data_IF_385285983653
#
_entry.id   IF_385285983653
#
_cell.length_a   1.000
_cell.length_b   1.000
_cell.length_c   1.000
_cell.angle_alpha   90.00
_cell.angle_beta   90.00
_cell.angle_gamma   90.00
#
_symmetry.space_group_name_H-M   'P 1'
#
loop_
_entity.id
_entity.type
_entity.pdbx_description
1 polymer ?
#
# COMPACT_ATOMS: atom_id res chain seq x y z
N UNK A 1 3.53 8.38 31.31
CA UNK A 1 4.17 7.82 29.44
C UNK A 1 3.72 8.55 28.86
N UNK A 2 1.85 8.85 28.54
CA UNK A 2 1.69 9.56 27.41
C UNK A 2 1.42 10.64 27.53
N UNK A 3 1.15 11.69 29.02
CA UNK A 3 1.42 13.11 28.42
C UNK A 3 3.04 13.52 27.87
N UNK A 4 3.83 12.58 27.99
CA UNK A 4 4.93 13.15 27.11
C UNK A 4 5.02 12.47 26.06
N UNK A 5 4.42 11.48 25.26
CA UNK A 5 3.98 11.49 24.12
C UNK A 5 3.35 12.32 23.54
N UNK A 6 1.75 12.95 23.86
CA UNK A 6 1.17 14.01 23.34
C UNK A 6 2.04 15.57 23.45
N UNK A 7 2.85 15.51 24.49
CA UNK A 7 4.01 16.58 24.27
C UNK A 7 4.43 16.79 22.97
N UNK A 8 5.29 15.58 22.79
CA UNK A 8 6.26 15.26 21.60
C UNK A 8 5.18 15.18 20.14
N UNK A 9 3.94 15.11 19.94
CA UNK A 9 2.97 15.26 18.86
C UNK A 9 2.79 16.57 18.83
N UNK A 10 2.47 17.49 20.06
CA UNK A 10 2.44 18.49 20.07
C UNK A 10 3.35 19.59 19.21
N UNK A 11 4.75 19.22 19.57
CA UNK A 11 5.88 20.06 19.62
C UNK A 11 5.98 19.41 17.63
N UNK A 12 5.16 18.66 17.11
CA UNK A 12 5.62 18.22 16.06
C UNK A 12 4.48 19.06 15.24
N UNK A 13 3.10 19.60 15.81
CA UNK A 13 2.33 20.35 15.15
C UNK A 13 3.00 21.41 15.07
N UNK A 14 3.33 22.06 15.83
CA UNK A 14 4.02 23.71 15.76
C UNK A 14 5.22 23.24 14.95
N UNK A 15 6.21 22.53 14.52
CA UNK A 15 7.13 22.36 13.94
C UNK A 15 6.21 22.53 11.98
N UNK A 16 5.40 22.00 12.04
CA UNK A 16 4.09 21.85 11.23
C UNK A 16 3.75 23.40 10.71
N UNK A 17 3.54 24.07 11.57
CA UNK A 17 3.09 25.11 11.53
C UNK A 17 4.06 26.45 11.13
N UNK A 18 5.01 25.98 11.49
CA UNK A 18 6.37 26.85 11.09
C UNK A 18 6.40 26.68 9.50
N UNK A 19 6.17 25.42 8.70
CA UNK A 19 6.51 25.06 7.74
C UNK A 19 6.06 26.13 6.88
N UNK A 20 6.53 26.43 5.32
CA UNK A 20 6.17 28.02 4.33
C UNK A 20 4.44 26.89 3.93
N UNK A 21 3.56 27.56 3.63
CA UNK A 21 2.12 27.24 3.35
C UNK A 21 2.29 26.38 1.96
N UNK A 22 2.95 26.58 0.90
CA UNK A 22 3.29 25.61 -0.20
C UNK A 22 3.77 24.57 0.15
N UNK A 23 4.63 24.39 1.12
CA UNK A 23 5.10 22.90 1.57
C UNK A 23 3.97 21.62 2.20
N UNK A 24 3.13 22.65 3.03
CA UNK A 24 1.82 21.69 4.45
C UNK A 24 1.26 20.91 3.30
N UNK A 25 1.26 21.67 2.16
CA UNK A 25 0.08 20.50 1.33
C UNK A 25 0.64 18.98 1.27
N UNK A 26 2.34 19.31 1.11
CA UNK A 26 2.91 18.27 0.95
C UNK A 26 3.54 17.05 1.89
N UNK A 27 2.84 17.87 2.99
CA UNK A 27 3.04 17.55 4.31
C UNK A 27 1.91 17.08 5.67
N UNK A 28 0.62 17.13 5.03
CA UNK A 28 -0.57 17.18 5.48
C UNK A 28 -1.01 15.60 6.13
N UNK A 29 0.03 15.02 5.81
CA UNK A 29 -0.61 13.31 6.35
C UNK A 29 0.54 13.61 7.69
N UNK A 30 1.71 14.40 7.92
CA UNK A 30 2.37 15.02 9.20
C UNK A 30 1.40 15.27 10.07
N UNK A 31 0.55 16.26 10.15
CA UNK A 31 -0.60 16.58 10.68
C UNK A 31 -1.62 15.66 10.90
N UNK A 32 -2.27 15.12 10.36
CA UNK A 32 -3.22 14.29 10.29
C UNK A 32 -3.11 13.13 11.13
N UNK A 33 -2.01 12.50 10.72
CA UNK A 33 -0.77 11.54 12.05
C UNK A 33 -0.49 11.59 13.32
N UNK A 34 -0.02 13.26 13.54
CA UNK A 34 0.39 13.49 14.63
C UNK A 34 -1.41 13.92 15.59
N UNK A 35 -2.25 14.30 14.85
CA UNK A 35 -3.44 14.25 15.70
C UNK A 35 -4.32 13.12 16.08
N UNK A 36 -4.50 11.95 15.19
CA UNK A 36 -4.81 10.66 15.57
C UNK A 36 -3.91 9.94 16.72
N UNK A 37 -2.57 10.46 16.71
CA UNK A 37 -1.72 9.61 17.98
C UNK A 37 -1.90 10.45 19.04
N UNK A 38 -2.53 11.81 18.82
CA UNK A 38 -2.65 12.04 20.09
C UNK A 38 -3.88 11.82 20.67
N UNK A 39 -5.32 11.68 19.41
CA UNK A 39 -6.39 11.08 20.14
C UNK A 39 -6.39 9.87 20.89
N UNK A 40 -5.33 8.94 20.15
CA UNK A 40 -5.27 7.46 21.05
C UNK A 40 -4.56 7.71 22.48
N UNK A 41 -3.69 8.61 22.44
CA UNK A 41 -2.74 8.67 23.68
C UNK A 41 -4.07 9.31 25.11
N UNK A 42 -4.94 10.42 24.27
CA UNK A 42 -5.90 10.53 25.31
C UNK A 42 -7.10 9.81 25.88
N UNK A 43 -7.33 8.85 24.43
CA UNK A 43 -8.25 7.68 24.72
C UNK A 43 -7.49 6.53 26.40
N UNK A 44 -6.42 5.93 25.64
CA UNK A 44 -5.75 5.52 27.03
C UNK A 44 -5.57 6.07 28.15
N UNK A 45 -5.76 7.29 28.34
CA UNK A 45 -6.02 8.05 29.60
C UNK A 45 -7.26 8.77 29.92
N UNK A 46 -8.08 7.91 29.32
CA UNK A 46 -9.90 8.02 29.41
C UNK A 46 -10.38 9.21 29.30
N UNK A 47 -9.35 10.39 28.84
CA UNK A 47 -9.80 11.27 28.67
C UNK A 47 -10.66 11.76 27.13
N UNK A 48 -11.97 11.14 27.44
CA UNK A 48 -12.82 11.02 26.12
C UNK A 48 -13.38 12.05 24.72
N UNK A 49 -12.85 13.08 25.72
CA UNK A 49 -13.65 14.81 25.26
C UNK A 49 -12.65 14.94 24.56
N UNK A 50 -11.40 15.16 24.66
CA UNK A 50 -9.83 15.18 24.36
C UNK A 50 -9.66 14.66 22.97
N UNK A 51 -9.86 12.64 23.25
CA UNK A 51 -9.36 11.85 22.27
C UNK A 51 -10.63 12.21 20.76
N UNK A 52 -12.17 12.22 21.41
CA UNK A 52 -13.29 12.48 20.61
C UNK A 52 -12.14 13.74 19.78
N UNK A 53 -12.17 15.11 19.96
CA UNK A 53 -11.63 16.28 19.75
C UNK A 53 -10.55 16.10 18.33
N UNK A 54 -9.35 15.38 19.41
CA UNK A 54 -8.49 15.54 18.37
C UNK A 54 -8.48 14.04 17.19
N UNK A 55 -9.08 13.28 17.42
CA UNK A 55 -9.56 12.09 16.06
C UNK A 55 -10.69 13.09 15.16
N UNK A 56 -11.35 14.03 15.58
CA UNK A 56 -12.29 15.10 14.84
C UNK A 56 -11.29 15.83 13.54
N UNK A 57 -10.32 16.24 14.55
CA UNK A 57 -8.93 17.22 14.08
C UNK A 57 -7.99 16.21 12.49
N UNK A 58 -8.00 15.32 13.31
CA UNK A 58 -7.12 14.11 12.61
C UNK A 58 -8.13 14.01 11.28
N UNK A 59 -9.47 13.60 11.16
CA UNK A 59 -10.25 13.53 9.97
C UNK A 59 -10.04 14.85 9.47
N UNK A 60 -10.34 15.79 9.68
CA UNK A 60 -10.46 17.32 8.93
C UNK A 60 -9.15 17.56 8.29
N UNK A 61 -7.69 16.69 9.06
CA UNK A 61 -6.48 17.12 8.42
C UNK A 61 -6.16 16.14 7.15
N UNK A 62 -7.20 15.03 6.98
CA UNK A 62 -7.18 14.00 5.89
C UNK A 62 -6.74 12.75 6.36
N UNK A 63 -6.98 12.75 7.79
CA UNK A 63 -6.77 11.05 8.47
C UNK A 63 -7.66 10.51 7.48
N UNK A 64 -7.44 9.48 6.46
CA UNK A 64 -7.94 8.45 5.94
C UNK A 64 -7.68 6.78 6.80
N UNK A 65 -7.03 6.37 7.25
CA UNK A 65 -6.83 4.78 7.33
C UNK A 65 -8.09 4.46 8.10
N UNK A 66 -9.09 4.21 7.68
CA UNK A 66 -10.52 4.15 8.08
C UNK A 66 -10.24 2.17 8.81
N UNK A 67 -9.35 1.70 8.21
CA UNK A 67 -9.53 0.17 8.81
C UNK A 67 -8.57 0.34 10.11
N UNK A 68 -7.65 1.18 10.62
CA UNK A 68 -7.05 1.41 11.03
C UNK A 68 -7.53 1.72 12.23
N UNK A 69 -7.99 3.12 12.19
CA UNK A 69 -8.99 3.76 13.04
C UNK A 69 -10.16 2.94 13.57
N UNK A 70 -10.46 1.77 12.58
CA UNK A 70 -12.23 0.65 13.31
C UNK A 70 -11.56 0.13 14.02
N UNK A 71 -10.45 -0.37 13.83
CA UNK A 71 -9.38 -1.91 15.04
C UNK A 71 -8.14 -1.81 16.12
N UNK A 72 -8.36 -0.06 15.87
CA UNK A 72 -7.09 0.06 17.24
C UNK A 72 -7.77 0.29 18.03
N UNK A 73 -6.99 -0.88 19.13
CA UNK A 73 -6.77 -1.16 20.60
C UNK A 73 -6.94 0.25 21.07
N UNK A 74 -6.47 1.22 20.86
CA UNK A 74 -5.65 2.25 21.50
C UNK A 74 -7.26 3.10 21.45
N UNK A 75 -8.05 3.34 21.06
CA UNK A 75 -9.39 3.83 20.90
C UNK A 75 -10.66 2.75 21.87
N UNK A 76 -10.31 1.63 22.01
CA UNK A 76 -11.33 1.07 22.82
C UNK A 76 -12.03 1.64 23.38
N UNK A 77 -11.53 2.56 24.64
CA UNK A 77 -12.07 3.22 25.36
C UNK A 77 -13.19 4.69 25.02
N UNK A 78 -13.11 4.76 23.63
CA UNK A 78 -14.37 6.04 22.99
C UNK A 78 -14.68 5.12 21.96
N UNK A 79 -14.76 4.17 21.53
CA UNK A 79 -15.15 3.44 20.73
C UNK A 79 -16.70 2.84 20.57
N UNK A 80 -17.12 3.19 21.75
CA UNK A 80 -18.95 3.51 21.88
C UNK A 80 -19.44 4.65 21.23
N UNK A 81 -18.86 5.79 21.92
CA UNK A 81 -18.90 7.06 22.00
C UNK A 81 -19.71 7.19 20.79
N UNK A 82 -20.68 7.90 20.46
CA UNK A 82 -21.59 8.18 18.98
C UNK A 82 -21.08 8.84 18.54
N UNK A 83 -19.91 9.99 19.07
CA UNK A 83 -18.91 11.13 17.94
C UNK A 83 -18.16 9.48 17.38
N UNK A 84 -17.86 9.00 17.89
CA UNK A 84 -16.27 8.10 17.02
C UNK A 84 -17.45 7.62 16.03
N UNK A 85 -18.69 6.82 16.01
CA UNK A 85 -19.28 6.47 14.72
C UNK A 85 -19.14 7.55 13.97
N UNK A 86 -19.72 8.63 14.21
CA UNK A 86 -19.92 9.45 13.03
C UNK A 86 -18.55 10.42 12.62
N UNK A 87 -17.43 10.36 13.29
CA UNK A 87 -16.55 10.34 12.76
C UNK A 87 -16.03 8.99 11.87
N UNK A 88 -16.23 8.13 11.78
CA UNK A 88 -15.44 6.72 11.20
C UNK A 88 -16.71 6.88 9.94
N UNK A 89 -17.84 7.42 10.21
CA UNK A 89 -18.86 7.08 8.52
C UNK A 89 -17.98 8.56 7.72
N UNK A 90 -17.71 9.55 8.57
CA UNK A 90 -16.94 10.64 7.47
C UNK A 90 -15.62 10.22 6.91
N UNK A 91 -14.88 9.56 7.34
CA UNK A 91 -13.76 8.68 6.95
C UNK A 91 -13.96 7.49 6.09
N UNK A 92 -15.11 7.19 5.77
CA UNK A 92 -15.39 5.92 4.90
C UNK A 92 -15.61 6.17 3.50
N UNK A 93 -15.77 7.66 3.03
CA UNK A 93 -16.06 7.76 1.48
C UNK A 93 -14.81 7.72 0.96
N UNK A 94 -13.54 7.75 1.95
CA UNK A 94 -11.63 7.90 1.32
C UNK A 94 -11.14 6.91 1.89
N UNK A 95 -11.21 6.15 3.07
CA UNK A 95 -11.06 5.37 3.89
C UNK A 95 -10.83 3.69 4.12
N UNK A 96 -12.59 3.89 3.61
CA UNK A 96 -12.76 2.27 3.31
C UNK A 96 -13.01 1.45 1.79
N UNK A 97 -12.12 1.13 1.83
CA UNK A 97 -12.17 0.69 0.68
C UNK A 97 -13.16 -0.09 -0.33
N UNK A 98 -13.75 -1.31 0.51
CA UNK A 98 -15.02 -2.09 0.02
C UNK A 98 -16.15 -1.07 -0.18
N UNK A 99 -16.21 0.14 0.94
CA UNK A 99 -17.59 0.93 0.75
C UNK A 99 -16.92 1.79 -0.81
N UNK A 100 -15.99 2.20 -1.08
CA UNK A 100 -15.55 3.17 -2.29
C UNK A 100 -15.87 2.36 -3.62
N UNK A 101 -15.21 1.25 -3.50
CA UNK A 101 -15.57 0.18 -4.87
C UNK A 101 -16.96 -0.20 -4.82
N UNK A 102 -17.88 0.08 -3.91
CA UNK A 102 -19.15 -0.45 -4.27
C UNK A 102 -20.13 0.83 -4.74
N UNK A 103 -19.76 1.75 -4.05
CA UNK A 103 -20.30 3.01 -4.64
C UNK A 103 -19.61 3.54 -5.50
N UNK A 104 -18.83 3.16 -6.03
CA UNK A 104 -17.80 3.75 -7.41
C UNK A 104 -18.61 3.56 -8.50
N UNK A 105 -18.55 4.90 -9.37
CA UNK A 105 -19.82 5.22 -10.54
C UNK A 105 -19.56 3.68 -11.46
N UNK A 106 -19.77 3.57 -12.55
CA UNK A 106 -19.38 2.64 -13.26
C UNK A 106 -18.35 2.95 -13.93
N UNK A 107 -16.88 2.15 -14.79
CA UNK A 107 -16.12 2.60 -15.19
C UNK A 107 -16.47 3.30 -16.95
N UNK A 108 -16.10 4.72 -16.67
CA UNK A 108 -16.27 5.38 -18.37
C UNK A 108 -15.37 4.65 -19.40
N UNK A 109 -16.30 3.80 -20.30
CA UNK A 109 -15.85 3.89 -21.42
C UNK A 109 -15.90 4.96 -22.19
N UNK A 110 -14.31 5.37 -22.13
CA UNK A 110 -14.03 6.78 -22.82
C UNK A 110 -13.04 6.05 -23.74
N UNK A 111 -13.78 6.21 -24.75
CA UNK A 111 -13.56 5.87 -26.06
C UNK A 111 -12.28 7.18 -26.87
N UNK A 112 -12.55 7.51 -26.01
CA UNK A 112 -11.67 8.99 -27.07
C UNK A 112 -10.12 8.95 -26.44
N UNK A 113 -9.86 8.61 -25.60
CA UNK A 113 -8.51 8.47 -25.22
C UNK A 113 -7.89 7.91 -26.31
N UNK A 114 -6.75 8.17 -26.61
CA UNK A 114 -5.95 7.87 -27.72
C UNK A 114 -4.57 6.94 -26.47
N UNK A 115 -5.11 5.72 -26.37
CA UNK A 115 -4.38 4.84 -25.51
C UNK A 115 -3.38 4.09 -26.42
N UNK A 116 -1.72 4.50 -25.80
CA UNK A 116 -0.89 3.17 -26.94
C UNK A 116 -1.50 2.33 -26.68
N UNK A 117 -1.05 1.61 -28.45
CA UNK A 117 -1.73 0.21 -28.83
C UNK A 117 -0.87 -0.99 -27.67
N UNK A 118 -1.80 -1.47 -27.07
CA UNK A 118 -0.84 -2.27 -26.27
C UNK A 118 -0.95 -3.89 -26.72
N UNK A 119 0.84 -4.24 -27.06
CA UNK A 119 0.75 -5.19 -28.09
C UNK A 119 1.64 -6.71 -27.23
N UNK A 120 0.90 -7.68 -27.20
CA UNK A 120 1.63 -8.40 -26.25
C UNK A 120 2.68 -9.24 -27.10
N UNK A 121 4.05 -9.70 -26.34
CA UNK A 121 5.49 -10.50 -27.03
C UNK A 121 4.71 -11.67 -27.68
N UNK A 122 4.65 -11.95 -28.86
CA UNK A 122 4.39 -13.53 -29.66
C UNK A 122 4.78 -14.30 -28.72
N UNK A 123 3.55 -15.38 -28.76
CA UNK A 123 4.34 -16.66 -28.00
C UNK A 123 5.33 -17.43 -28.86
N UNK A 124 5.79 -17.16 -30.07
CA UNK A 124 6.92 -17.56 -31.00
C UNK A 124 8.37 -17.07 -30.46
N UNK A 125 8.22 -16.31 -29.56
CA UNK A 125 9.48 -15.35 -29.82
C UNK A 125 10.45 -15.79 -28.64
N UNK A 126 11.33 -16.31 -29.04
CA UNK A 126 12.55 -17.16 -29.18
C UNK A 126 13.16 -16.77 -27.92
N UNK A 127 13.08 -15.77 -26.93
CA UNK A 127 13.15 -15.40 -25.96
C UNK A 127 12.63 -16.13 -24.86
N UNK A 128 10.71 -15.56 -25.04
CA UNK A 128 10.34 -16.67 -24.03
C UNK A 128 10.30 -18.33 -23.60
N UNK A 129 10.42 -18.55 -25.36
CA UNK A 129 10.81 -20.37 -25.49
C UNK A 129 12.31 -20.54 -24.38
N UNK A 130 13.20 -19.63 -24.83
CA UNK A 130 14.46 -20.03 -23.88
C UNK A 130 14.13 -20.13 -22.59
N UNK A 131 13.31 -19.03 -22.00
CA UNK A 131 12.81 -18.77 -20.67
C UNK A 131 12.33 -19.92 -20.22
N UNK A 132 10.88 -20.59 -20.49
CA UNK A 132 10.22 -21.21 -20.37
C UNK A 132 10.88 -23.22 -20.14
N UNK A 133 12.09 -22.72 -21.33
CA UNK A 133 12.54 -23.97 -21.32
C UNK A 133 13.96 -24.17 -20.22
N UNK A 134 14.52 -23.07 -20.04
CA UNK A 134 15.59 -23.10 -18.54
C UNK A 134 15.14 -23.07 -17.67
N UNK A 135 13.91 -22.35 -17.02
CA UNK A 135 13.47 -22.87 -15.40
C UNK A 135 12.54 -24.29 -15.37
N UNK A 136 12.20 -24.87 -17.01
CA UNK A 136 10.85 -26.21 -17.19
C UNK A 136 9.93 -25.53 -16.86
N UNK A 137 9.15 -24.40 -16.83
CA UNK A 137 8.10 -23.58 -16.44
C UNK A 137 6.74 -24.63 -16.73
N UNK A 138 6.97 -25.04 -17.44
CA UNK A 138 5.82 -25.97 -17.99
C UNK A 138 5.75 -27.23 -16.63
N UNK A 139 6.29 -27.79 -16.63
CA UNK A 139 6.30 -28.48 -15.07
C UNK A 139 5.78 -27.85 -14.23
N UNK A 140 6.56 -26.77 -13.84
CA UNK A 140 6.23 -26.03 -12.80
C UNK A 140 4.44 -25.22 -12.79
N UNK A 141 4.25 -25.00 -13.92
CA UNK A 141 2.41 -24.46 -14.41
C UNK A 141 1.94 -25.85 -14.13
N UNK A 142 1.88 -26.60 -14.48
CA UNK A 142 1.40 -28.28 -14.23
C UNK A 142 0.09 -28.36 -15.27
N UNK A 143 -0.54 -29.16 -14.95
CA UNK A 143 -1.57 -30.07 -15.82
C UNK A 143 -2.81 -29.41 -15.40
N UNK A 144 -3.26 -28.21 -14.40
CA UNK A 144 -4.11 -27.78 -14.33
C UNK A 144 -4.67 -26.70 -15.32
N UNK A 145 -5.88 -25.81 -14.62
CA UNK A 145 -6.74 -25.31 -15.43
C UNK A 145 -5.30 -23.88 -15.71
N UNK A 146 -6.17 -22.54 -16.28
CA UNK A 146 -4.82 -20.97 -16.49
C UNK A 146 -4.62 -20.44 -15.45
N UNK A 147 -5.95 -20.82 -14.40
CA UNK A 147 -5.41 -20.08 -13.09
C UNK A 147 -4.34 -20.95 -12.08
N UNK A 148 -4.70 -22.28 -11.81
CA UNK A 148 -4.29 -22.86 -11.67
C UNK A 148 -2.51 -22.70 -12.13
N UNK A 149 -2.40 -22.51 -13.73
CA UNK A 149 -1.05 -22.86 -14.47
C UNK A 149 -0.81 -21.17 -13.60
N UNK A 150 -1.34 -20.21 -13.25
CA UNK A 150 -0.86 -18.71 -13.12
C UNK A 150 -0.63 -18.69 -11.84
N UNK A 151 -1.29 -19.34 -10.74
CA UNK A 151 -0.76 -19.66 -9.31
C UNK A 151 -0.14 -20.31 -8.99
N UNK A 152 0.36 -21.03 -9.63
CA UNK A 152 1.59 -22.12 -9.66
C UNK A 152 3.12 -21.45 -10.06
N UNK A 153 2.89 -20.42 -11.40
CA UNK A 153 4.08 -19.78 -11.96
C UNK A 153 4.24 -18.92 -10.89
N UNK A 154 3.17 -17.98 -10.14
CA UNK A 154 3.43 -16.72 -9.38
C UNK A 154 4.11 -17.15 -7.94
N UNK A 155 3.65 -18.46 -7.37
CA UNK A 155 4.22 -18.76 -6.33
C UNK A 155 5.77 -19.73 -6.59
N UNK A 156 5.91 -20.10 -7.83
CA UNK A 156 7.06 -20.29 -7.84
C UNK A 156 8.07 -18.79 -7.91
N UNK A 157 7.61 -17.54 -8.43
CA UNK A 157 8.20 -16.37 -8.39
C UNK A 157 8.33 -15.94 -7.09
N UNK A 158 7.57 -16.12 -6.44
CA UNK A 158 7.52 -15.63 -4.96
C UNK A 158 8.96 -16.44 -3.88
N UNK A 159 8.43 -17.99 -3.83
CA UNK A 159 9.75 -18.59 -3.47
C UNK A 159 11.33 -18.52 -3.89
N UNK A 160 11.26 -18.08 -5.34
CA UNK A 160 12.70 -18.40 -5.88
C UNK A 160 13.54 -16.82 -5.73
N UNK A 161 12.49 -15.24 -5.79
CA UNK A 161 13.36 -14.45 -5.78
C UNK A 161 12.42 -13.59 -4.74
N UNK A 162 13.32 -13.13 -3.40
CA UNK A 162 13.47 -12.19 -2.48
C UNK A 162 12.79 -11.07 -2.88
N UNK A 163 11.62 -10.25 -1.82
CA UNK A 163 11.15 -8.91 -2.95
C UNK A 163 12.18 -8.65 -1.65
N UNK A 164 13.04 -7.06 -2.50
CA UNK A 164 13.89 -6.29 -1.54
C UNK A 164 13.70 -4.61 -2.50
N UNK A 165 13.16 -3.91 -1.73
CA UNK A 165 12.98 -2.89 -2.35
C UNK A 165 14.21 -1.96 -2.29
N UNK A 166 15.23 -1.71 -1.51
CA UNK A 166 15.78 -1.26 -1.24
C UNK A 166 16.81 -1.57 -2.56
N UNK A 167 16.78 -2.89 -3.30
CA UNK A 167 17.98 -3.43 -4.50
C UNK A 167 17.79 -2.78 -5.70
N UNK A 168 19.47 -2.71 -6.04
CA UNK A 168 19.52 -1.80 -7.18
C UNK A 168 18.97 -2.32 -8.67
N UNK A 169 17.99 -1.12 -9.35
CA UNK A 169 18.53 -2.28 -10.97
C UNK A 169 19.66 -2.90 -11.82
N UNK A 170 19.71 -4.05 -11.85
CA UNK A 170 21.38 -4.98 -12.65
C UNK A 170 20.60 -3.64 -14.27
N UNK A 171 22.00 -4.03 -14.86
CA UNK A 171 22.01 -3.79 -16.34
C UNK A 171 21.05 -4.27 -17.54
N UNK A 172 20.85 -5.61 -16.74
CA UNK A 172 20.54 -6.71 -17.26
C UNK A 172 19.04 -6.85 -16.86
N UNK A 173 18.12 -6.44 -17.61
CA UNK A 173 16.68 -6.81 -16.84
C UNK A 173 15.73 -8.38 -17.74
N UNK A 174 16.24 -9.18 -18.07
CA UNK A 174 15.03 -10.13 -18.41
C UNK A 174 14.84 -11.20 -17.26
N UNK A 175 13.96 -11.89 -17.34
CA UNK A 175 13.52 -12.86 -16.12
C UNK A 175 14.80 -14.10 -15.80
N UNK A 176 15.58 -14.09 -16.78
CA UNK A 176 16.32 -14.95 -16.43
C UNK A 176 17.92 -14.70 -15.85
N UNK A 177 18.09 -13.53 -16.12
CA UNK A 177 19.47 -12.61 -15.58
C UNK A 177 19.00 -12.35 -14.58
N UNK A 178 18.24 -12.17 -13.83
CA UNK A 178 17.35 -11.23 -13.16
C UNK A 178 17.59 -12.20 -11.86
N UNK A 179 16.98 -13.52 -11.72
CA UNK A 179 16.71 -14.99 -10.98
C UNK A 179 18.43 -15.18 -11.08
N UNK A 180 18.73 -15.01 -11.99
CA UNK A 180 20.52 -15.58 -11.73
C UNK A 180 21.91 -15.40 -11.05
N UNK A 181 21.39 -13.56 -10.97
CA UNK A 181 21.82 -12.42 -10.25
C UNK A 181 21.75 -12.75 -8.17
N UNK A 182 20.19 -12.80 -8.49
CA UNK A 182 19.50 -12.82 -7.14
C UNK A 182 20.50 -14.46 -6.26
N UNK A 183 20.02 -15.25 -7.28
CA UNK A 183 21.17 -16.61 -6.66
C UNK A 183 22.75 -16.81 -6.45
N UNK A 184 23.26 -15.66 -7.75
CA UNK A 184 24.74 -15.83 -7.25
C UNK A 184 24.64 -14.51 -6.20
N UNK A 185 24.27 -13.39 -5.68
CA UNK A 185 24.76 -12.72 -4.80
C UNK A 185 24.15 -12.71 -3.62
N UNK A 186 23.33 -13.61 -3.49
CA UNK A 186 22.01 -13.55 -2.60
C UNK A 186 21.10 -12.62 -2.29
N UNK A 187 20.90 -11.92 -3.10
CA UNK A 187 20.33 -10.23 -2.78
C UNK A 187 18.69 -10.42 -3.36
N UNK A 188 18.04 -9.41 -3.12
CA UNK A 188 16.38 -9.64 -3.45
C UNK A 188 16.41 -8.75 -4.90
N UNK A 189 15.13 -8.69 -5.22
CA UNK A 189 14.74 -8.06 -6.16
C UNK A 189 13.88 -6.68 -5.85
N UNK A 190 13.52 -5.66 -6.42
CA UNK A 190 12.80 -4.19 -6.24
C UNK A 190 11.40 -5.33 -6.60
N UNK A 191 10.27 -4.15 -6.73
CA UNK A 191 8.99 -4.34 -7.25
C UNK A 191 9.07 -4.46 -8.59
N UNK A 192 9.74 -3.89 -9.30
CA UNK A 192 9.94 -3.37 -11.12
C UNK A 192 10.53 -4.35 -11.28
N UNK A 193 11.62 -5.18 -10.69
CA UNK A 193 12.41 -6.49 -11.29
C UNK A 193 11.67 -7.61 -10.86
N UNK A 194 10.79 -7.78 -10.01
CA UNK A 194 9.53 -8.82 -9.75
C UNK A 194 8.34 -8.50 -10.72
N UNK A 195 7.93 -7.69 -10.96
CA UNK A 195 6.98 -7.48 -12.28
C UNK A 195 8.00 -7.67 -13.43
N UNK A 196 8.72 -7.91 -14.03
CA UNK A 196 9.54 -8.18 -15.11
C UNK A 196 9.74 -9.71 -14.63
N UNK A 197 10.36 -10.14 -13.89
CA UNK A 197 10.10 -11.63 -14.02
C UNK A 197 8.85 -12.66 -14.30
N UNK A 198 7.43 -11.52 -13.76
CA UNK A 198 6.06 -12.08 -13.73
C UNK A 198 5.74 -11.76 -14.89
N UNK A 199 6.08 -11.35 -16.14
CA UNK A 199 5.31 -10.45 -16.93
C UNK A 199 6.20 -11.60 -17.99
N UNK A 200 7.61 -11.78 -18.05
CA UNK A 200 7.78 -12.62 -19.44
C UNK A 200 7.52 -14.34 -18.83
#
# INVERSE_FOLDING_TARGET
>A
QYDKAILYCKKQLLNYEAVPLILREEMKEIKANALYNIACYYSLLDQKNEAIQNLAWAVDAGYDSYDHALNDPDLMPIRKEKCFTELLERMRPTGDYPFILKNAPAYRKDTTRNLPSFIYTSASNPALAKLRHYFNLDSIAGDGDEISKIKNLLLWVHQTVRHDGNSDNPPLRNAIDLIKICQKENRGVNCRMMAIILNE
#
